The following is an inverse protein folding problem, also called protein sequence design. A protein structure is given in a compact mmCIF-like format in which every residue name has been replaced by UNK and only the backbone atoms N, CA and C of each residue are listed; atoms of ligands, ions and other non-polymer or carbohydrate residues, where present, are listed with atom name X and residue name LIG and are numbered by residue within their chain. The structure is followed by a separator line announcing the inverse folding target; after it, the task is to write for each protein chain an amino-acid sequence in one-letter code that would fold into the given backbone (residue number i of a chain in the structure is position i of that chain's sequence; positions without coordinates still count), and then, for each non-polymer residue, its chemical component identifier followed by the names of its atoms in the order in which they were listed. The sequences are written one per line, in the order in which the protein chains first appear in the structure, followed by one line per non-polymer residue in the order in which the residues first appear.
data_IF_381999156524
#
_entry.id   IF_381999156524
#
_cell.length_a   1.000
_cell.length_b   1.000
_cell.length_c   1.000
_cell.angle_alpha   90.00
_cell.angle_beta   90.00
_cell.angle_gamma   90.00
#
_symmetry.space_group_name_H-M   'P 1'
#
loop_
_entity.id
_entity.type
_entity.pdbx_description
1 polymer ?
#
# COMPACT_ATOMS: atom_id res chain seq x y z
N UNK A 1 22.66 -13.22 12.59
CA UNK A 1 22.00 -14.10 11.28
C UNK A 1 20.47 -14.39 11.85
N UNK A 2 20.51 -14.82 13.23
CA UNK A 2 18.89 -15.07 13.74
C UNK A 2 17.90 -14.08 13.66
N UNK A 3 18.70 -12.32 13.56
CA UNK A 3 17.93 -11.32 13.36
C UNK A 3 17.52 -11.15 12.03
N UNK A 4 17.80 -11.77 10.93
CA UNK A 4 17.22 -11.17 9.82
C UNK A 4 15.82 -12.15 9.45
N UNK A 5 16.41 -13.12 9.64
CA UNK A 5 15.50 -14.28 9.86
C UNK A 5 14.04 -13.95 10.49
N UNK A 6 14.02 -13.41 11.33
CA UNK A 6 12.64 -12.71 12.17
C UNK A 6 12.43 -11.44 11.21
N UNK A 7 12.70 -10.58 10.75
CA UNK A 7 12.99 -9.55 10.02
C UNK A 7 11.85 -9.83 8.59
N UNK A 8 12.74 -10.89 8.03
CA UNK A 8 12.16 -11.40 6.58
C UNK A 8 10.73 -12.10 6.95
N UNK A 9 10.41 -12.76 7.97
CA UNK A 9 9.02 -13.54 8.19
C UNK A 9 8.38 -12.29 8.45
N UNK A 10 8.39 -11.20 9.43
CA UNK A 10 7.77 -10.23 9.18
C UNK A 10 7.36 -9.09 8.40
N UNK A 11 8.46 -8.73 7.17
CA UNK A 11 8.22 -8.50 5.89
C UNK A 11 7.42 -9.36 4.98
N UNK A 12 7.46 -10.76 5.23
CA UNK A 12 6.58 -11.68 4.43
C UNK A 12 4.67 -11.43 4.54
N UNK A 13 4.83 -11.14 6.16
CA UNK A 13 3.64 -11.78 6.80
C UNK A 13 2.89 -10.53 6.23
N UNK A 14 3.51 -9.12 6.49
CA UNK A 14 2.87 -8.33 6.13
C UNK A 14 3.00 -7.40 4.96
N UNK A 15 3.38 -7.86 4.10
CA UNK A 15 3.45 -8.26 2.59
C UNK A 15 2.29 -9.14 2.18
N UNK A 16 2.04 -10.29 2.34
CA UNK A 16 1.05 -11.05 2.17
C UNK A 16 -0.38 -10.17 2.97
N UNK A 17 -0.50 -9.87 3.95
CA UNK A 17 -1.58 -8.54 4.57
C UNK A 17 -1.59 -7.16 3.97
N UNK A 18 -0.75 -6.90 3.92
CA UNK A 18 -1.23 -5.74 3.07
C UNK A 18 -1.52 -5.95 1.24
N UNK A 19 -1.11 -6.89 0.80
CA UNK A 19 -1.80 -7.17 -0.73
C UNK A 19 -2.84 -7.87 -0.70
N UNK A 20 -2.99 -8.75 0.43
CA UNK A 20 -4.78 -8.80 0.45
C UNK A 20 -5.62 -7.65 0.55
N UNK A 21 -5.46 -7.13 1.83
CA UNK A 21 -6.11 -5.48 2.12
C UNK A 21 -6.29 -4.75 1.07
N UNK A 22 -5.41 -4.48 0.01
CA UNK A 22 -5.23 -4.01 -1.50
C UNK A 22 -6.44 -4.57 -1.93
N UNK A 23 -6.26 -5.78 -2.01
CA UNK A 23 -7.25 -6.12 -3.24
C UNK A 23 -8.74 -6.46 -2.77
N UNK A 24 -8.77 -6.35 -1.26
CA UNK A 24 -10.24 -6.20 -1.08
C UNK A 24 -10.79 -5.18 -0.80
N UNK A 25 -10.31 -3.67 -0.74
CA UNK A 25 -10.20 -2.49 -0.81
C UNK A 25 -10.75 -2.08 -2.26
N UNK A 26 -9.71 -2.79 -3.46
CA UNK A 26 -10.17 -2.65 -4.31
C UNK A 26 -11.62 -3.14 -5.25
N UNK A 27 -12.17 -4.30 -4.70
CA UNK A 27 -13.26 -5.11 -5.30
C UNK A 27 -13.96 -4.21 -4.24
N UNK A 28 -13.94 -3.65 -2.96
CA UNK A 28 -15.15 -3.16 -2.28
C UNK A 28 -15.33 -1.86 -3.12
N UNK A 29 -14.32 -0.89 -3.26
CA UNK A 29 -14.08 0.33 -3.71
C UNK A 29 -14.86 -0.03 -5.23
N UNK A 30 -14.87 -1.25 -6.58
CA UNK A 30 -15.62 -0.83 -7.36
C UNK A 30 -16.51 -1.63 -6.96
N UNK A 31 -16.93 -1.92 -6.23
CA UNK A 31 -18.90 -2.30 -5.56
C UNK A 31 -19.16 -1.23 -5.61
N UNK A 32 -19.03 -0.23 -4.52
CA UNK A 32 -19.46 1.11 -3.85
C UNK A 32 -19.22 1.97 -4.90
N UNK A 33 -18.05 2.41 -5.42
CA UNK A 33 -17.83 3.70 -6.52
C UNK A 33 -17.83 3.70 -7.25
N UNK A 34 -18.09 1.80 -8.26
CA UNK A 34 -18.05 2.14 -9.57
C UNK A 34 -16.75 1.86 -10.04
N UNK A 35 -16.46 1.70 -11.33
CA UNK A 35 -15.63 1.34 -12.40
C UNK A 35 -15.20 2.39 -13.17
N UNK A 36 -15.94 3.88 -12.90
CA UNK A 36 -15.55 5.07 -13.63
C UNK A 36 -14.68 5.80 -13.39
N UNK A 37 -13.75 5.42 -12.16
CA UNK A 37 -12.41 6.21 -12.05
C UNK A 37 -11.68 4.54 -10.83
N UNK A 38 -10.11 4.71 -11.40
CA UNK A 38 -9.96 3.61 -10.12
C UNK A 38 -9.88 4.09 -8.67
N UNK A 39 -11.01 4.51 -7.93
CA UNK A 39 -10.74 4.45 -6.14
C UNK A 39 -10.48 4.03 -5.76
N UNK A 40 -10.02 2.38 -5.71
CA UNK A 40 -9.31 1.36 -4.94
C UNK A 40 -7.74 1.75 -5.34
N UNK A 41 -7.07 2.04 -6.31
CA UNK A 41 -5.97 2.38 -5.98
C UNK A 41 -5.54 3.86 -5.41
N UNK A 42 -6.31 4.93 -6.03
CA UNK A 42 -6.31 6.19 -4.88
C UNK A 42 -6.27 6.05 -3.31
N UNK A 43 -7.11 5.07 -2.80
CA UNK A 43 -7.66 4.92 -1.63
C UNK A 43 -6.70 4.10 -0.87
N UNK A 44 -6.01 3.08 -1.43
CA UNK A 44 -4.97 2.25 -0.65
C UNK A 44 -3.69 3.17 -1.03
N UNK A 45 -2.96 3.96 -1.92
CA UNK A 45 -1.72 4.75 -1.69
C UNK A 45 -2.07 6.10 -1.09
N UNK A 46 -3.52 6.71 -1.27
CA UNK A 46 -3.49 8.09 0.10
C UNK A 46 -3.43 7.67 1.31
N UNK A 47 -4.13 6.55 1.56
CA UNK A 47 -4.26 5.62 3.52
C UNK A 47 -2.64 4.68 3.48
N UNK A 48 -1.96 4.65 2.65
CA UNK A 48 -0.69 3.95 2.75
C UNK A 48 0.35 5.10 2.87
N UNK A 49 0.09 6.23 2.47
CA UNK A 49 0.71 7.73 2.32
C UNK A 49 1.24 8.19 3.87
N UNK A 50 -0.26 8.03 4.43
CA UNK A 50 -0.53 8.54 5.46
C UNK A 50 0.03 7.79 6.86
N UNK A 51 -0.42 6.75 6.60
CA UNK A 51 -0.13 5.71 7.69
C UNK A 51 1.66 5.63 7.80
N UNK A 52 2.02 5.58 6.66
CA UNK A 52 3.74 6.26 6.77
C UNK A 52 4.25 6.94 7.10
N UNK A 53 3.69 7.62 7.20
CA UNK A 53 4.01 9.53 7.85
C UNK A 53 3.85 9.14 9.02
N UNK A 54 2.43 8.41 9.45
CA UNK A 54 2.11 7.99 11.28
C UNK A 54 3.43 7.46 11.98
N UNK A 55 3.80 6.41 11.18
CA UNK A 55 4.96 5.34 11.71
C UNK A 55 6.02 6.19 11.47
N UNK A 56 6.40 6.70 10.28
CA UNK A 56 7.68 7.83 10.48
C UNK A 56 7.87 8.49 11.73
N UNK A 57 7.15 9.28 11.97
CA UNK A 57 7.12 9.70 13.44
C UNK A 57 7.27 9.15 14.28
N UNK A 58 5.80 8.24 14.81
CA UNK A 58 6.13 7.36 15.70
C UNK A 58 8.07 6.52 15.86
N UNK A 59 8.29 6.45 14.55
CA UNK A 59 9.62 5.84 14.66
C UNK A 59 10.80 6.92 15.42
N UNK A 60 10.65 8.34 14.99
CA UNK A 60 11.52 9.25 15.02
C UNK A 60 11.36 9.60 16.86
N UNK A 61 10.49 9.11 17.68
CA UNK A 61 10.18 8.97 19.14
C UNK A 61 10.62 7.74 19.59
N UNK A 62 10.43 6.91 19.04
CA UNK A 62 10.39 5.78 20.06
C UNK A 62 11.45 4.35 19.74
N UNK A 63 12.01 4.73 18.29
CA UNK A 63 12.84 3.94 17.84
C UNK A 63 12.02 2.42 18.23
N UNK A 64 11.42 1.70 17.09
CA UNK A 64 10.57 0.83 17.13
C UNK A 64 11.95 -0.41 17.00
N UNK A 65 11.24 -1.87 17.07
CA UNK A 65 12.50 -2.96 16.91
C UNK A 65 12.83 -3.01 15.13
N UNK A 66 13.63 -3.38 15.07
CA UNK A 66 13.78 -3.08 12.96
C UNK A 66 12.81 -4.35 12.20
N UNK A 67 12.64 -5.26 12.87
CA UNK A 67 11.91 -6.11 12.43
C UNK A 67 9.92 -5.51 12.47
N UNK A 68 9.52 -4.84 13.14
CA UNK A 68 8.68 -4.45 12.97
C UNK A 68 8.09 -3.10 12.26
N UNK A 69 9.25 -2.83 12.03
CA UNK A 69 9.16 -1.35 11.61
C UNK A 69 9.16 -1.55 10.09
N UNK A 70 10.31 -2.68 9.51
CA UNK A 70 10.50 -3.62 7.87
C UNK A 70 9.31 -3.90 8.08
N UNK A 71 8.64 -4.61 8.90
CA UNK A 71 7.34 -5.60 8.49
C UNK A 71 6.43 -4.77 8.13
N UNK A 72 6.01 -3.58 9.01
CA UNK A 72 5.02 -2.45 8.45
C UNK A 72 5.06 -1.53 7.20
N UNK A 73 6.64 -1.51 7.33
CA UNK A 73 7.21 -0.24 6.31
C UNK A 73 7.13 -0.98 5.24
N UNK A 74 8.11 -1.72 4.98
CA UNK A 74 8.78 -2.85 3.22
C UNK A 74 7.53 -3.61 3.11
N UNK A 75 6.96 -4.64 4.39
CA UNK A 75 5.95 -5.64 4.17
C UNK A 75 4.42 -4.66 4.17
N UNK A 76 4.29 -4.47 4.92
CA UNK A 76 2.38 -4.15 4.54
C UNK A 76 2.29 -2.82 3.48
N UNK A 77 2.86 -1.96 4.35
CA UNK A 77 2.31 -0.40 3.48
C UNK A 77 2.95 -0.39 2.14
N UNK A 78 4.12 -1.31 2.33
CA UNK A 78 5.36 -1.68 0.37
C UNK A 78 3.42 -2.32 -0.33
N UNK A 79 2.98 -3.39 0.37
CA UNK A 79 2.28 -4.13 -0.74
C UNK A 79 0.71 -3.61 -0.42
N UNK A 80 0.60 -2.73 0.38
CA UNK A 80 -0.67 -1.91 0.45
C UNK A 80 -0.83 -1.14 -0.37
N UNK A 81 0.28 -0.52 -0.98
CA UNK A 81 0.13 0.65 -1.50
C UNK A 81 0.60 0.58 -3.11
N UNK A 82 0.89 1.01 -4.20
CA UNK A 82 1.37 0.51 -5.30
C UNK A 82 1.16 1.59 -6.29
N UNK A 83 2.16 1.86 -6.96
CA UNK A 83 2.55 2.66 -8.04
C UNK A 83 2.52 1.92 -9.42
N UNK A 84 3.13 0.55 -10.18
CA UNK A 84 2.77 0.36 -10.98
C UNK A 84 1.39 -0.06 -11.51
N UNK A 85 0.33 0.07 -10.46
CA UNK A 85 -1.46 -0.29 -11.10
C UNK A 85 -1.48 1.04 -11.24
N UNK A 86 -1.15 2.15 -10.32
CA UNK A 86 -1.07 3.32 -10.88
C UNK A 86 -1.41 3.89 -11.97
N UNK A 87 0.28 3.72 -12.39
CA UNK A 87 0.60 4.09 -13.79
C UNK A 87 0.14 3.91 -14.59
N UNK A 88 -0.11 2.13 -14.71
CA UNK A 88 -1.37 1.33 -15.71
C UNK A 88 -2.29 2.42 -15.94
N UNK A 89 -3.09 2.22 -15.03
CA UNK A 89 -4.94 2.69 -14.59
C UNK A 89 -4.88 3.97 -15.34
N UNK A 90 -3.51 5.33 -15.41
CA UNK A 90 -3.08 6.45 -15.31
C UNK A 90 -3.04 6.20 -16.99
N UNK A 91 -2.12 5.97 -17.77
CA UNK A 91 -1.77 5.27 -18.97
C UNK A 91 -3.40 5.12 -19.68
N UNK A 92 -3.61 3.73 -19.57
CA UNK A 92 -5.03 3.41 -20.20
C UNK A 92 -6.49 4.39 -20.16
N UNK A 93 -6.22 5.50 -19.05
CA UNK A 93 -7.05 6.33 -19.17
C UNK A 93 -6.94 7.50 -20.17
N UNK A 94 -5.55 7.78 -20.18
CA UNK A 94 -4.87 9.16 -21.04
C UNK A 94 -5.20 8.63 -22.57
N UNK A 95 -4.94 6.91 -22.75
CA UNK A 95 -5.22 6.30 -24.32
C UNK A 95 -6.64 6.19 -24.50
N UNK A 96 -7.53 6.50 -23.79
CA UNK A 96 -9.11 6.52 -23.97
C UNK A 96 -9.53 8.16 -24.27
N UNK A 97 -8.87 8.92 -24.12
CA UNK A 97 -8.86 10.34 -23.41
C UNK A 97 -9.95 10.88 -22.80
N UNK A 98 -10.03 9.92 -21.93
CA UNK A 98 -10.56 10.21 -20.33
C UNK A 98 -9.33 11.06 -19.22
N UNK A 99 -9.18 12.15 -20.09
CA UNK A 99 -7.83 13.20 -19.31
C UNK A 99 -9.50 13.80 -18.49
N UNK A 100 -9.44 13.86 -17.23
CA UNK A 100 -9.83 14.14 -16.56
C UNK A 100 -9.89 13.83 -15.07
N UNK A 101 -9.96 14.65 -14.07
CA UNK A 101 -10.90 16.23 -14.12
C UNK A 101 -11.42 16.94 -15.05
#
# INVERSE_FOLDING_TARGET
MLMIWRELLCVAMGGAAGALSRYAISVLAMRWLGAAFPYGTLLVNVAGCFLLGLIGQYALERTPPAWLYSGLTAGFLGALTTFSTFSYETLRRFEVGETGV
#
